data_IF_070413795725
#
_entry.id   IF_070413795725
#
_cell.length_a   1.000
_cell.length_b   1.000
_cell.length_c   1.000
_cell.angle_alpha   90.00
_cell.angle_beta   90.00
_cell.angle_gamma   90.00
#
_symmetry.space_group_name_H-M   'P 1'
#
loop_
_entity.id
_entity.type
_entity.pdbx_description
1 polymer ?
#
# COMPACT_ATOMS: atom_id res chain seq x y z
N UNK A 1 11.88 22.92 -12.43
CA UNK A 1 10.78 21.16 -11.96
C UNK A 1 10.76 21.39 -13.04
N UNK A 2 10.71 19.61 -13.34
CA UNK A 2 9.73 18.69 -14.58
C UNK A 2 8.54 19.64 -14.82
N UNK A 3 8.13 20.28 -16.16
CA UNK A 3 6.50 20.50 -16.66
C UNK A 3 5.80 19.27 -16.39
N UNK A 4 6.04 17.78 -16.79
CA UNK A 4 5.51 16.60 -16.68
C UNK A 4 6.42 15.79 -15.76
N UNK A 5 6.32 15.17 -15.24
CA UNK A 5 6.81 13.47 -14.51
C UNK A 5 6.90 12.67 -15.37
N UNK A 6 7.67 12.01 -16.08
CA UNK A 6 8.54 10.55 -16.73
C UNK A 6 8.30 9.66 -15.85
N UNK A 7 7.51 8.78 -15.89
CA UNK A 7 7.12 7.45 -14.93
C UNK A 7 7.66 6.39 -15.46
N UNK A 8 8.70 5.57 -15.25
CA UNK A 8 8.89 4.34 -15.25
C UNK A 8 8.30 3.14 -14.34
N UNK A 9 7.59 2.44 -15.22
CA UNK A 9 6.90 1.53 -14.39
C UNK A 9 7.53 -0.22 -14.19
N UNK A 10 7.89 -0.18 -13.02
CA UNK A 10 8.71 -1.62 -12.81
C UNK A 10 7.64 -2.86 -12.42
N UNK A 11 7.93 -3.63 -13.37
CA UNK A 11 6.71 -4.70 -13.44
C UNK A 11 5.54 -4.21 -14.05
N UNK A 12 5.19 -5.22 -15.21
CA UNK A 12 3.79 -5.46 -15.78
C UNK A 12 3.15 -6.28 -15.36
N UNK A 13 3.17 -6.75 -13.88
CA UNK A 13 2.17 -7.74 -13.55
C UNK A 13 0.72 -6.84 -12.85
N UNK A 14 0.05 -7.80 -12.25
CA UNK A 14 -1.47 -7.33 -12.38
C UNK A 14 -1.66 -5.90 -12.07
N UNK A 15 -0.71 -5.52 -10.64
CA UNK A 15 -0.94 -4.16 -10.66
C UNK A 15 -0.47 -3.02 -11.52
N UNK A 16 0.96 -3.58 -11.58
CA UNK A 16 0.91 -2.54 -12.79
C UNK A 16 0.38 -2.30 -14.12
N UNK A 17 -0.37 -3.53 -14.69
CA UNK A 17 -1.21 -3.42 -15.51
C UNK A 17 -2.72 -2.31 -15.31
N UNK A 18 -3.20 -3.09 -14.25
CA UNK A 18 -4.62 -2.30 -13.88
C UNK A 18 -4.70 -0.92 -12.71
N UNK A 19 -2.92 -0.85 -12.40
CA UNK A 19 -3.33 0.78 -11.73
C UNK A 19 -2.31 1.46 -12.81
N UNK A 20 -1.02 1.38 -12.35
CA UNK A 20 0.21 2.32 -13.28
C UNK A 20 -0.19 2.62 -14.72
N UNK A 21 0.06 1.48 -14.99
CA UNK A 21 -0.34 1.49 -17.01
C UNK A 21 -1.54 1.90 -17.36
N UNK A 22 -2.73 1.63 -16.80
CA UNK A 22 -4.12 1.58 -16.94
C UNK A 22 -4.24 3.44 -16.64
N UNK A 23 -3.67 3.54 -15.73
CA UNK A 23 -4.49 5.36 -15.06
C UNK A 23 -3.37 6.02 -15.78
N UNK A 24 -2.18 5.86 -15.93
CA UNK A 24 -1.08 7.00 -16.59
C UNK A 24 -1.04 7.26 -18.14
N UNK A 25 -1.78 6.45 -18.21
CA UNK A 25 -2.20 6.06 -20.71
C UNK A 25 -3.62 7.55 -20.29
N UNK A 26 -3.84 7.53 -19.26
CA UNK A 26 -5.44 8.12 -19.73
C UNK A 26 -5.13 9.68 -20.09
N UNK A 27 -5.68 10.65 -21.07
CA UNK A 27 -5.37 11.51 -21.54
C UNK A 27 -5.53 12.71 -20.79
N UNK A 28 -6.04 12.75 -19.85
CA UNK A 28 -6.59 13.90 -18.56
C UNK A 28 -5.17 14.21 -17.47
N UNK A 29 -4.34 13.06 -17.80
CA UNK A 29 -2.98 13.34 -16.81
C UNK A 29 -1.49 13.91 -17.54
N UNK A 30 -1.96 13.79 -19.22
CA UNK A 30 -0.96 13.87 -19.88
C UNK A 30 -0.38 15.22 -19.91
N UNK A 31 -0.86 16.26 -18.98
CA UNK A 31 -0.56 17.40 -18.52
C UNK A 31 0.43 17.72 -17.54
N UNK A 32 0.69 16.49 -16.49
CA UNK A 32 1.45 16.27 -15.49
C UNK A 32 2.28 15.07 -15.31
N UNK A 33 2.04 14.02 -16.35
CA UNK A 33 2.91 12.82 -16.38
C UNK A 33 2.73 12.42 -17.79
N UNK A 34 3.56 11.16 -17.87
CA UNK A 34 3.47 10.43 -19.16
C UNK A 34 4.30 8.89 -18.75
N UNK A 35 4.13 8.10 -19.62
CA UNK A 35 4.55 6.73 -19.38
C UNK A 35 6.03 6.73 -20.22
N UNK A 36 7.14 6.98 -19.42
CA UNK A 36 8.38 6.93 -19.73
C UNK A 36 8.80 5.78 -20.25
N UNK A 37 8.95 4.74 -19.31
CA UNK A 37 9.35 3.68 -19.63
C UNK A 37 8.61 2.35 -19.02
N UNK A 38 8.65 1.06 -19.53
CA UNK A 38 7.80 -0.13 -18.63
C UNK A 38 9.02 -1.27 -18.51
N UNK A 39 9.42 -1.79 -17.20
CA UNK A 39 10.30 -3.10 -17.31
C UNK A 39 9.65 -3.72 -16.82
N UNK A 40 9.55 -5.02 -17.20
CA UNK A 40 9.08 -6.24 -16.59
C UNK A 40 10.40 -7.55 -17.41
N UNK A 41 11.22 -8.55 -16.25
CA UNK A 41 11.73 -9.06 -16.70
C UNK A 41 11.33 -10.45 -17.32
N UNK A 42 10.00 -10.83 -17.40
CA UNK A 42 9.19 -11.48 -18.52
C UNK A 42 9.59 -11.48 -20.05
N UNK A 43 9.82 -12.11 -21.00
CA UNK A 43 10.25 -12.48 -21.97
C UNK A 43 8.89 -11.78 -23.19
N UNK A 44 9.27 -10.22 -23.68
CA UNK A 44 8.13 -9.56 -24.57
C UNK A 44 7.31 -8.91 -23.61
N UNK A 45 6.81 -9.20 -22.33
CA UNK A 45 5.90 -8.78 -21.40
C UNK A 45 5.92 -7.39 -21.16
N UNK A 46 7.13 -6.62 -21.24
CA UNK A 46 7.31 -5.11 -21.52
C UNK A 46 7.12 -4.36 -22.79
N UNK A 47 7.61 -5.39 -23.85
CA UNK A 47 7.08 -4.49 -24.93
C UNK A 47 5.52 -4.98 -25.27
N UNK A 48 5.00 -5.62 -25.44
CA UNK A 48 3.38 -5.78 -24.81
C UNK A 48 2.35 -4.72 -24.22
N UNK A 49 2.75 -4.24 -22.84
CA UNK A 49 2.70 -3.18 -22.16
C UNK A 49 2.84 -2.02 -23.11
N UNK A 50 4.15 -1.71 -23.69
CA UNK A 50 4.05 -0.85 -24.47
C UNK A 50 3.48 -0.62 -25.42
N UNK A 51 3.21 -1.85 -26.36
CA UNK A 51 2.34 -1.41 -27.02
C UNK A 51 0.76 -1.03 -26.94
N UNK A 52 0.49 -1.67 -25.78
CA UNK A 52 -0.76 -1.67 -25.22
C UNK A 52 -1.39 -0.14 -24.86
N UNK A 53 -0.40 0.15 -23.84
CA UNK A 53 -0.78 1.65 -23.25
C UNK A 53 0.15 3.04 -23.72
N UNK A 54 0.75 2.86 -25.04
CA UNK A 54 1.48 3.85 -25.59
C UNK A 54 2.68 4.68 -24.74
N UNK A 55 3.20 3.54 -23.92
CA UNK A 55 4.45 3.65 -23.52
C UNK A 55 5.66 4.21 -23.99
N UNK A 56 6.57 4.82 -23.86
CA UNK A 56 8.05 5.21 -25.43
C UNK A 56 8.80 3.83 -25.08
N UNK A 57 9.22 3.74 -24.03
CA UNK A 57 10.42 3.00 -23.63
C UNK A 57 9.83 1.65 -22.97
N UNK A 58 10.31 0.00 -23.50
CA UNK A 58 9.96 -1.24 -22.70
C UNK A 58 11.59 -1.58 -22.35
N UNK A 59 11.68 -2.32 -21.53
CA UNK A 59 12.98 -2.85 -21.05
C UNK A 59 13.29 -4.29 -20.49
N UNK A 60 13.27 -5.27 -20.53
CA UNK A 60 13.67 -6.30 -19.70
C UNK A 60 14.44 -6.56 -18.25
N UNK A 61 15.66 -5.16 -18.41
CA UNK A 61 16.43 -5.04 -17.58
C UNK A 61 15.98 -3.23 -16.67
N UNK A 62 16.06 -3.82 -15.03
CA UNK A 62 15.72 -2.64 -14.36
C UNK A 62 17.12 -1.78 -14.25
N UNK A 63 18.06 -2.11 -14.39
CA UNK A 63 19.41 -0.91 -14.69
C UNK A 63 19.19 -0.24 -15.71
N UNK A 64 18.58 -1.20 -17.02
CA UNK A 64 18.56 -0.10 -18.65
C UNK A 64 17.35 1.01 -18.50
N UNK A 65 16.13 0.87 -17.54
CA UNK A 65 15.23 1.49 -17.23
C UNK A 65 15.79 2.57 -16.30
N UNK A 66 16.64 2.48 -15.37
CA UNK A 66 17.40 3.19 -14.54
C UNK A 66 18.25 4.18 -15.24
N UNK A 67 18.72 4.18 -16.46
CA UNK A 67 19.57 4.42 -17.51
C UNK A 67 18.68 5.68 -18.41
N UNK A 68 17.72 4.93 -18.26
CA UNK A 68 16.57 6.26 -19.08
C UNK A 68 16.70 7.52 -18.78
N UNK A 69 16.85 8.60 -19.63
CA UNK A 69 17.04 10.19 -19.11
C UNK A 69 15.17 10.89 -18.55
N UNK A 70 14.86 9.66 -19.52
CA UNK A 70 13.02 10.24 -19.57
C UNK A 70 12.18 9.66 -18.29
N UNK A 71 13.20 8.80 -17.49
CA UNK A 71 12.62 8.64 -16.37
C UNK A 71 12.61 9.76 -15.04
N UNK A 72 11.86 10.39 -14.75
CA UNK A 72 12.12 11.69 -13.61
C UNK A 72 11.64 10.26 -12.06
N UNK A 73 10.51 9.20 -12.34
CA UNK A 73 9.97 8.85 -10.84
C UNK A 73 10.25 6.84 -11.38
N UNK A 74 10.03 6.33 -10.86
CA UNK A 74 9.38 4.70 -10.84
C UNK A 74 8.40 5.00 -9.64
N UNK A 75 7.58 3.88 -10.48
CA UNK A 75 6.18 3.20 -9.36
C UNK A 75 6.77 1.39 -9.65
N UNK A 76 7.33 1.07 -8.19
CA UNK A 76 7.77 -0.39 -7.94
C UNK A 76 6.46 -1.33 -7.89
N UNK A 77 5.87 -2.11 -9.10
CA UNK A 77 4.83 -2.69 -8.93
C UNK A 77 5.21 -4.03 -9.46
N UNK A 78 6.33 -4.25 -8.76
CA UNK A 78 6.92 -5.68 -8.38
C UNK A 78 6.75 -6.79 -7.16
N UNK A 79 7.27 -7.98 -7.48
CA UNK A 79 6.93 -8.62 -6.20
C UNK A 79 7.68 -7.85 -4.60
N UNK A 80 6.78 -7.69 -3.78
CA UNK A 80 7.09 -6.87 -2.64
C UNK A 80 8.72 -6.94 -2.02
N UNK A 81 8.84 -8.52 -1.87
CA UNK A 81 10.31 -8.44 -1.14
C UNK A 81 11.69 -7.96 -2.66
N UNK A 82 11.07 -7.74 -3.54
CA UNK A 82 12.41 -6.67 -4.69
C UNK A 82 12.24 -5.46 -4.53
N UNK A 83 11.38 -4.46 -3.52
CA UNK A 83 11.39 -3.04 -3.56
C UNK A 83 12.19 -2.55 -2.79
N UNK A 84 13.09 -3.10 -1.61
CA UNK A 84 13.85 -2.38 -1.17
C UNK A 84 15.37 -2.04 -1.92
N UNK A 85 15.53 -3.43 -2.69
CA UNK A 85 17.09 -3.39 -3.69
C UNK A 85 16.93 -2.68 -4.40
N UNK A 86 15.40 -2.78 -5.22
CA UNK A 86 15.38 -1.87 -6.34
C UNK A 86 15.09 -0.07 -5.96
N UNK A 87 14.90 -0.14 -4.87
CA UNK A 87 14.66 1.40 -4.25
C UNK A 87 15.97 1.73 -3.98
N UNK A 88 16.82 1.42 -3.43
CA UNK A 88 17.92 1.60 -3.58
C UNK A 88 19.01 2.12 -4.56
N UNK A 89 18.76 1.32 -5.74
CA UNK A 89 19.57 1.39 -6.94
C UNK A 89 18.66 2.65 -7.47
N UNK A 90 17.01 2.73 -7.19
CA UNK A 90 16.63 4.18 -8.06
C UNK A 90 16.92 5.44 -7.14
N UNK A 91 17.38 5.49 -5.83
CA UNK A 91 18.23 6.51 -5.32
C UNK A 91 19.72 6.53 -6.04
N UNK A 92 19.87 5.77 -6.09
CA UNK A 92 21.66 5.61 -6.79
C UNK A 92 21.39 6.50 -8.19
N UNK A 93 20.36 6.04 -8.80
CA UNK A 93 20.43 6.34 -10.25
C UNK A 93 19.66 8.02 -9.99
N UNK A 94 19.46 8.08 -8.75
CA UNK A 94 18.91 9.72 -9.01
C UNK A 94 17.23 10.01 -9.14
N UNK A 95 16.68 8.36 -8.93
CA UNK A 95 15.05 8.68 -9.62
C UNK A 95 14.32 9.14 -8.04
N UNK A 96 12.93 9.42 -8.25
CA UNK A 96 12.23 9.51 -7.25
C UNK A 96 11.45 8.14 -7.54
N UNK A 97 10.35 7.85 -5.94
CA UNK A 97 9.79 6.41 -5.74
C UNK A 97 8.25 6.50 -5.59
N UNK A 98 8.14 6.02 -6.44
CA UNK A 98 6.26 5.69 -5.71
C UNK A 98 6.49 4.28 -5.47
N UNK A 99 6.09 3.78 -4.16
CA UNK A 99 5.90 2.17 -3.82
C UNK A 99 4.52 1.51 -3.55
N UNK A 100 4.39 0.89 -4.39
CA UNK A 100 3.36 -0.45 -4.12
C UNK A 100 3.63 -1.03 -2.62
N UNK A 101 2.41 -0.98 -2.08
CA UNK A 101 2.16 -1.52 -0.96
C UNK A 101 3.01 -3.17 -0.92
N UNK A 102 3.28 -3.67 -0.08
CA UNK A 102 4.01 -2.13 1.19
C UNK A 102 5.72 -2.07 0.90
N UNK A 103 5.52 -0.86 1.40
CA UNK A 103 6.80 -0.38 1.35
C UNK A 103 8.31 -1.30 0.96
N UNK A 104 8.22 -1.27 2.08
CA UNK A 104 9.96 -3.06 2.61
C UNK A 104 8.83 -3.98 3.60
N UNK A 105 9.63 -5.22 3.47
CA UNK A 105 9.52 -6.54 4.29
C UNK A 105 9.45 -5.44 5.56
N UNK A 106 10.89 -5.45 5.96
CA UNK A 106 11.34 -5.00 7.38
C UNK A 106 11.68 -3.37 7.91
N UNK A 107 11.76 -3.34 9.18
CA UNK A 107 11.72 -1.58 9.56
C UNK A 107 12.93 -1.08 9.19
N UNK A 108 14.16 -1.88 9.19
CA UNK A 108 15.62 -1.31 9.08
C UNK A 108 15.51 -1.13 7.63
N UNK A 109 14.97 -1.77 6.55
CA UNK A 109 15.01 -1.17 5.03
C UNK A 109 14.47 -0.15 4.81
N UNK A 110 12.97 -0.06 5.65
CA UNK A 110 12.00 1.29 5.30
C UNK A 110 13.34 2.50 6.13
N UNK A 111 13.52 2.67 7.30
CA UNK A 111 14.76 3.10 7.49
C UNK A 111 15.95 3.45 6.80
N UNK A 112 16.37 2.82 6.33
CA UNK A 112 17.53 3.05 5.08
C UNK A 112 17.16 3.53 4.05
N UNK A 113 16.13 2.99 3.26
CA UNK A 113 14.96 3.69 2.54
C UNK A 113 14.84 5.27 2.20
N UNK A 114 14.27 5.65 3.45
CA UNK A 114 13.67 6.77 3.79
C UNK A 114 15.35 7.68 3.74
N UNK A 115 16.03 7.26 5.08
CA UNK A 115 17.66 8.41 5.09
C UNK A 115 18.31 8.40 3.70
N UNK A 116 18.55 7.74 3.31
CA UNK A 116 18.90 7.70 2.04
C UNK A 116 18.48 8.10 0.77
N UNK A 117 16.87 8.61 0.42
CA UNK A 117 16.26 9.55 -0.15
C UNK A 117 16.20 10.65 0.39
N UNK A 118 16.23 10.98 1.71
CA UNK A 118 16.36 12.21 2.24
C UNK A 118 17.98 12.61 1.47
N UNK A 119 19.03 11.77 1.96
CA UNK A 119 20.40 12.75 1.52
C UNK A 119 20.69 13.20 0.20
N UNK A 120 19.65 12.53 -0.77
CA UNK A 120 19.61 12.78 -2.37
C UNK A 120 18.75 13.30 -2.86
N UNK A 121 18.23 14.07 -1.76
CA UNK A 121 16.89 14.96 -2.25
C UNK A 121 15.90 14.08 -3.12
N UNK A 122 15.84 12.50 -2.90
CA UNK A 122 14.60 11.85 -3.79
C UNK A 122 13.92 11.51 -2.86
N UNK A 123 12.55 12.42 -3.84
CA UNK A 123 11.12 12.27 -3.47
C UNK A 123 10.61 10.81 -3.44
N UNK A 124 9.93 10.29 -2.32
CA UNK A 124 9.41 9.06 -2.35
C UNK A 124 8.15 8.82 -1.80
N UNK A 125 6.85 8.14 -1.93
CA UNK A 125 5.54 8.05 -1.57
C UNK A 125 5.11 6.45 -1.42
N UNK A 126 4.65 6.12 -0.46
CA UNK A 126 4.27 4.34 0.05
C UNK A 126 2.92 4.51 -0.55
N UNK A 127 2.36 3.57 -0.51
CA UNK A 127 1.40 3.14 -0.81
C UNK A 127 0.40 2.08 0.63
N UNK A 128 -0.26 2.02 1.19
CA UNK A 128 -1.47 2.77 0.66
C UNK A 128 -1.61 3.86 1.38
N UNK A 129 -2.49 5.17 0.96
CA UNK A 129 -2.61 6.29 1.18
C UNK A 129 -3.57 6.20 1.70
N UNK A 130 -4.31 5.65 2.82
CA UNK A 130 -5.46 5.97 3.58
C UNK A 130 -6.14 6.93 4.09
N UNK A 131 -5.21 7.64 4.67
CA UNK A 131 -5.19 8.91 5.10
C UNK A 131 -6.15 10.03 4.24
N UNK A 132 -5.90 9.60 2.84
CA UNK A 132 -6.35 10.82 1.77
C UNK A 132 -7.38 10.63 1.40
N UNK A 133 -8.51 9.58 2.29
CA UNK A 133 -9.90 9.19 2.15
C UNK A 133 -10.41 10.54 2.85
N UNK A 134 -11.24 11.17 2.47
CA UNK A 134 -11.91 12.50 3.55
C UNK A 134 -12.37 11.69 4.37
N UNK A 135 -13.56 10.84 4.44
CA UNK A 135 -14.16 10.05 5.51
C UNK A 135 -13.71 9.36 6.91
N UNK A 136 -11.93 9.15 6.11
CA UNK A 136 -11.55 9.28 7.62
C UNK A 136 -10.46 9.91 8.01
N UNK A 137 -10.04 11.10 7.30
CA UNK A 137 -10.10 12.11 8.33
C UNK A 137 -11.26 13.00 9.03
N UNK A 138 -12.51 12.49 8.38
CA UNK A 138 -13.79 12.63 9.25
C UNK A 138 -13.46 12.52 10.83
N UNK A 139 -13.28 10.89 9.70
CA UNK A 139 -13.21 10.11 11.46
C UNK A 139 -12.14 10.30 12.71
N UNK A 140 -11.18 10.23 12.28
CA UNK A 140 -9.94 11.15 12.92
C UNK A 140 -10.24 12.16 13.69
N UNK A 141 -10.49 13.15 12.83
CA UNK A 141 -11.68 14.34 13.35
C UNK A 141 -12.23 14.28 14.48
N UNK A 142 -13.08 13.56 14.64
CA UNK A 142 -14.80 12.61 15.66
C UNK A 142 -13.38 12.24 16.75
N UNK A 143 -12.56 11.08 16.40
CA UNK A 143 -11.79 10.82 17.81
C UNK A 143 -11.31 11.90 18.56
N UNK A 144 -10.60 12.85 17.58
CA UNK A 144 -9.81 14.18 18.51
C UNK A 144 -10.61 14.77 19.22
N UNK A 145 -11.72 15.10 18.18
CA UNK A 145 -13.28 15.58 19.21
C UNK A 145 -13.52 15.31 20.53
N UNK A 146 -13.61 14.01 20.68
CA UNK A 146 -14.03 13.20 22.02
C UNK A 146 -15.09 12.48 21.32
N UNK A 147 -15.90 12.43 20.59
CA UNK A 147 -17.42 11.36 19.84
C UNK A 147 -17.41 10.46 20.54
N UNK A 148 -16.18 9.44 20.93
CA UNK A 148 -16.48 8.12 21.04
C UNK A 148 -16.18 8.37 22.80
N UNK A 149 -16.04 9.50 23.72
CA UNK A 149 -15.60 9.36 25.00
C UNK A 149 -14.22 8.98 24.97
N UNK A 150 -13.94 7.56 26.00
CA UNK A 150 -12.46 7.28 26.08
C UNK A 150 -12.91 5.67 25.12
N UNK A 151 -11.60 6.03 24.62
CA UNK A 151 -11.74 4.56 23.49
C UNK A 151 -11.16 3.69 24.69
N UNK A 152 -11.74 2.40 24.05
CA UNK A 152 -11.82 1.04 24.94
C UNK A 152 -10.74 0.05 24.76
N UNK A 153 -11.25 -0.36 23.12
CA UNK A 153 -10.48 -1.02 22.14
C UNK A 153 -11.01 -0.99 20.93
N UNK A 154 -10.25 -1.50 19.50
CA UNK A 154 -10.00 -1.66 18.11
C UNK A 154 -10.13 -2.72 17.82
N UNK A 155 -10.77 -3.08 16.46
CA UNK A 155 -10.81 -4.80 15.66
C UNK A 155 -10.12 -3.80 14.18
N UNK A 156 -9.08 -4.70 13.49
CA UNK A 156 -9.07 -4.38 11.90
C UNK A 156 -8.58 -5.45 11.28
N UNK A 157 -8.80 -5.82 10.18
CA UNK A 157 -8.17 -7.12 9.58
C UNK A 157 -8.71 -7.44 7.98
N UNK A 158 -8.06 -8.31 7.36
CA UNK A 158 -8.25 -9.01 6.08
C UNK A 158 -8.69 -10.36 5.88
N UNK A 159 -9.53 -10.65 5.13
CA UNK A 159 -9.88 -12.10 4.97
C UNK A 159 -10.08 -12.29 3.43
N UNK A 160 -10.05 -13.45 3.17
CA UNK A 160 -10.80 -14.09 1.89
C UNK A 160 -9.32 -14.11 0.55
N UNK A 161 -8.14 -14.30 1.55
CA UNK A 161 -7.25 -13.92 0.15
C UNK A 161 -7.02 -15.44 -0.40
N UNK A 162 -7.62 -16.39 0.28
CA UNK A 162 -7.60 -17.76 -0.10
C UNK A 162 -7.10 -17.95 -1.58
N UNK A 163 -8.38 -17.76 -2.54
CA UNK A 163 -8.22 -17.81 -3.75
C UNK A 163 -8.30 -16.22 -4.70
N UNK A 164 -8.29 -15.18 -3.84
CA UNK A 164 -8.39 -13.79 -4.57
C UNK A 164 -7.05 -13.76 -5.65
N UNK A 165 -5.89 -13.69 -5.22
CA UNK A 165 -4.84 -13.79 -6.35
C UNK A 165 -5.13 -14.65 -7.39
N UNK A 166 -5.53 -16.11 -7.21
CA UNK A 166 -5.70 -17.15 -8.38
C UNK A 166 -6.96 -16.47 -9.13
N UNK A 167 -7.97 -16.23 -8.78
CA UNK A 167 -8.93 -15.84 -9.75
C UNK A 167 -9.11 -14.49 -10.07
N UNK A 168 -8.01 -13.87 -9.65
CA UNK A 168 -7.92 -12.36 -10.18
C UNK A 168 -8.61 -12.21 -11.54
N UNK A 169 -9.08 -11.70 -12.26
CA UNK A 169 -9.82 -11.60 -14.05
C UNK A 169 -8.80 -11.63 -14.72
N UNK A 170 -8.09 -10.73 -14.20
CA UNK A 170 -7.08 -10.40 -15.30
C UNK A 170 -5.91 -11.41 -15.28
N UNK A 171 -6.33 -12.73 -14.68
CA UNK A 171 -5.04 -14.07 -14.59
C UNK A 171 -5.83 -14.95 -15.42
N UNK A 172 -7.00 -14.49 -16.20
CA UNK A 172 -7.63 -15.83 -16.83
C UNK A 172 -7.83 -15.91 -18.33
N UNK A 173 -6.91 -14.74 -18.95
CA UNK A 173 -6.51 -14.80 -20.46
C UNK A 173 -5.02 -15.52 -20.55
N UNK A 174 -4.76 -15.92 -21.61
CA UNK A 174 -3.54 -16.72 -22.14
C UNK A 174 -2.28 -15.52 -22.75
N UNK A 175 -2.65 -14.71 -22.76
CA UNK A 175 -1.56 -13.43 -23.50
C UNK A 175 -0.57 -13.03 -22.13
N UNK A 176 0.34 -12.53 -22.81
CA UNK A 176 1.60 -12.23 -22.07
C UNK A 176 1.30 -11.42 -20.86
N UNK A 177 0.50 -10.50 -20.87
CA UNK A 177 -0.12 -9.34 -20.20
C UNK A 177 -2.15 -10.17 -19.09
N UNK A 178 -2.26 -10.98 -19.24
CA UNK A 178 -2.97 -11.59 -18.77
C UNK A 178 -2.55 -13.11 -18.55
N UNK A 179 -1.71 -13.95 -18.50
CA UNK A 179 -1.33 -14.86 -17.83
C UNK A 179 0.34 -14.40 -17.09
N UNK A 180 -0.02 -14.14 -15.95
CA UNK A 180 0.30 -13.65 -14.75
C UNK A 180 0.40 -14.07 -13.26
N UNK A 181 1.26 -15.09 -13.62
CA UNK A 181 1.64 -16.24 -12.03
C UNK A 181 1.50 -15.38 -11.06
N UNK A 182 0.21 -15.94 -9.86
CA UNK A 182 0.56 -15.53 -8.65
C UNK A 182 1.21 -15.76 -7.27
N UNK A 183 2.18 -16.86 -8.10
CA UNK A 183 3.36 -17.38 -6.96
C UNK A 183 4.12 -16.80 -6.27
N UNK A 184 4.61 -15.04 -6.02
CA UNK A 184 5.03 -14.40 -5.41
C UNK A 184 4.24 -13.79 -4.52
N UNK A 185 2.83 -14.19 -4.12
CA UNK A 185 1.94 -13.66 -3.11
C UNK A 185 2.16 -15.13 -2.17
N UNK A 186 2.50 -16.10 -2.67
CA UNK A 186 2.40 -17.30 -1.40
C UNK A 186 3.47 -17.66 -1.06
N UNK A 187 4.80 -16.57 -1.20
CA UNK A 187 5.94 -16.97 -0.95
C UNK A 187 6.73 -16.20 -0.10
N UNK A 188 7.74 -16.43 0.68
CA UNK A 188 9.02 -15.37 1.42
C UNK A 188 9.89 -14.71 0.46
N UNK A 189 10.45 -13.83 0.56
CA UNK A 189 10.00 -12.51 1.47
C UNK A 189 8.67 -11.76 0.74
N UNK A 190 7.98 -11.40 1.39
CA UNK A 190 7.07 -10.07 1.05
C UNK A 190 5.67 -10.81 0.99
N UNK A 191 5.79 -12.05 0.48
CA UNK A 191 4.14 -12.69 0.05
C UNK A 191 3.46 -12.17 1.00
N UNK A 192 1.58 -12.90 1.13
CA UNK A 192 0.28 -13.04 2.12
C UNK A 192 -0.27 -12.06 2.44
N UNK A 193 -1.18 -12.55 3.77
CA UNK A 193 -1.79 -11.37 3.63
C UNK A 193 -1.63 -10.30 4.77
N UNK A 194 -0.37 -10.58 5.11
CA UNK A 194 0.28 -9.08 6.01
C UNK A 194 0.60 -8.13 5.24
N UNK A 195 1.06 -8.04 4.34
CA UNK A 195 2.09 -7.36 3.17
C UNK A 195 1.47 -6.78 1.86
N UNK A 196 -0.12 -8.22 1.85
CA UNK A 196 -0.67 -7.28 0.45
C UNK A 196 -1.98 -6.76 0.98
N UNK A 197 -3.08 -7.25 1.73
CA UNK A 197 -3.86 -6.92 2.35
C UNK A 197 -4.23 -6.16 3.69
N UNK A 198 -3.62 -6.58 4.75
CA UNK A 198 -3.73 -6.36 6.22
C UNK A 198 -3.01 -5.29 6.54
N UNK A 199 -2.20 -4.71 5.68
CA UNK A 199 -1.27 -2.67 5.52
C UNK A 199 -2.33 -2.29 5.00
N UNK A 200 -3.43 -2.31 4.60
CA UNK A 200 -4.55 -1.30 4.54
C UNK A 200 -4.84 -1.08 5.77
N UNK A 201 -5.59 -2.05 6.50
CA UNK A 201 -5.91 -1.65 7.68
C UNK A 201 -4.94 -1.29 8.69
N UNK A 202 -3.87 -2.02 8.91
CA UNK A 202 -3.11 -1.27 9.78
C UNK A 202 -3.18 0.32 9.55
N UNK A 203 -2.51 0.48 8.14
CA UNK A 203 -2.50 1.88 7.57
C UNK A 203 -3.65 2.94 8.29
N UNK A 204 -4.98 2.51 8.22
CA UNK A 204 -5.87 2.86 8.77
C UNK A 204 -6.07 2.96 9.97
N UNK A 205 -6.06 1.77 10.93
CA UNK A 205 -6.27 1.53 12.29
C UNK A 205 -5.12 2.97 12.74
N UNK A 206 -3.88 2.71 12.60
CA UNK A 206 -2.96 3.73 13.21
C UNK A 206 -3.17 5.19 12.80
N UNK A 207 -3.00 5.29 11.50
CA UNK A 207 -4.11 7.13 11.01
C UNK A 207 -5.35 7.73 11.61
N UNK A 208 -6.33 6.68 12.40
CA UNK A 208 -6.93 6.86 12.79
C UNK A 208 -6.76 7.16 14.54
N UNK A 209 -5.80 6.58 14.79
CA UNK A 209 -5.40 6.10 16.23
C UNK A 209 -4.36 6.62 16.64
N UNK A 210 -3.27 7.07 15.50
CA UNK A 210 -1.97 7.17 15.58
C UNK A 210 -0.75 6.10 16.02
N UNK A 211 0.46 6.30 16.87
CA UNK A 211 1.47 5.61 16.34
C UNK A 211 1.26 4.27 17.54
N UNK A 212 1.03 2.57 17.86
CA UNK A 212 1.40 1.87 18.51
C UNK A 212 2.51 2.03 19.14
N UNK A 213 2.85 1.23 20.11
CA UNK A 213 3.77 0.92 21.07
C UNK A 213 3.81 -0.80 21.14
N UNK A 214 3.62 -1.38 21.24
CA UNK A 214 3.84 -2.75 21.10
C UNK A 214 3.01 -3.87 20.51
N UNK A 215 3.75 -5.03 20.11
CA UNK A 215 2.86 -5.75 19.59
C UNK A 215 3.00 -7.58 20.07
N UNK A 216 1.88 -8.61 20.12
CA UNK A 216 1.88 -9.75 20.31
C UNK A 216 1.26 -10.19 18.90
N UNK A 217 1.97 -11.35 18.49
CA UNK A 217 1.26 -12.47 17.66
C UNK A 217 1.49 -13.79 17.82
N UNK A 218 0.22 -14.11 16.87
CA UNK A 218 0.68 -15.86 16.57
C UNK A 218 0.98 -15.66 14.77
N UNK A 219 1.06 -16.57 14.18
CA UNK A 219 1.18 -16.66 13.01
C UNK A 219 1.46 -18.31 12.41
N UNK A 220 0.91 -18.19 11.11
CA UNK A 220 1.38 -19.82 10.14
C UNK A 220 0.64 -20.25 9.17
N UNK A 221 1.17 -20.67 8.43
CA UNK A 221 0.63 -21.29 6.78
C UNK A 221 -0.42 -22.56 7.47
N UNK A 222 -1.60 -22.48 6.76
CA UNK A 222 -3.03 -22.62 6.89
C UNK A 222 -2.58 -23.70 5.41
N UNK A 223 -2.63 -22.97 4.58
CA UNK A 223 -2.64 -23.85 3.31
C UNK A 223 -1.41 -23.84 2.50
N UNK A 224 -0.60 -25.27 2.60
CA UNK A 224 0.19 -25.63 2.19
C UNK A 224 0.35 -25.55 0.61
N UNK A 225 -0.72 -25.76 -0.20
CA UNK A 225 -0.35 -25.96 -1.64
C UNK A 225 -1.78 -24.97 -2.12
N UNK A 226 -1.41 -24.21 -3.34
CA UNK A 226 -2.47 -23.83 -4.22
C UNK A 226 -2.33 -24.22 -5.64
N UNK A 227 -3.51 -24.72 -6.42
CA UNK A 227 -3.55 -24.71 -7.88
C UNK A 227 -3.66 -23.53 -8.36
N UNK A 228 -2.77 -23.23 -9.29
CA UNK A 228 -2.88 -22.17 -10.15
C UNK A 228 -2.76 -22.69 -11.91
N UNK A 229 -3.79 -23.27 -12.38
CA UNK A 229 -3.74 -22.93 -13.82
C UNK A 229 -3.35 -25.01 -14.35
N UNK A 230 -3.81 -25.64 -13.69
CA UNK A 230 -3.04 -27.09 -13.56
C UNK A 230 -1.67 -27.54 -12.88
N UNK A 231 -0.87 -26.13 -12.43
CA UNK A 231 0.10 -26.29 -11.72
C UNK A 231 0.13 -26.12 -10.05
N UNK A 232 0.40 -26.82 -9.63
CA UNK A 232 0.34 -26.72 -7.91
C UNK A 232 1.53 -25.85 -7.21
N UNK A 233 1.00 -24.80 -6.88
CA UNK A 233 2.12 -23.69 -6.28
C UNK A 233 2.31 -23.95 -4.78
N UNK A 234 3.87 -24.44 -4.65
CA UNK A 234 4.54 -24.51 -2.89
C UNK A 234 3.95 -23.21 -2.43
N UNK A 235 3.03 -23.37 -0.85
CA UNK A 235 3.34 -21.91 0.09
C UNK A 235 4.01 -22.27 0.69
N UNK A 236 4.98 -21.08 1.19
CA UNK A 236 5.59 -20.64 2.53
C UNK A 236 5.47 -19.53 3.31
N UNK A 237 4.70 -18.54 2.69
CA UNK A 237 4.51 -17.74 3.20
C UNK A 237 3.28 -17.93 4.42
N UNK A 238 3.15 -17.59 5.17
CA UNK A 238 2.36 -17.27 6.86
C UNK A 238 0.93 -16.84 6.07
N UNK A 239 -0.25 -17.90 6.18
CA UNK A 239 -1.10 -16.77 5.27
C UNK A 239 -2.11 -16.70 6.28
N UNK A 240 -2.53 -17.21 8.10
CA UNK A 240 -3.31 -17.04 9.05
C UNK A 240 -2.15 -16.59 10.41
N UNK A 241 -2.79 -15.13 9.74
CA UNK A 241 -2.03 -14.50 11.50
C UNK A 241 -3.01 -13.28 12.11
N UNK A 242 -2.50 -13.11 13.46
CA UNK A 242 -3.49 -12.77 14.18
C UNK A 242 -2.52 -11.76 15.49
N UNK A 243 -2.65 -10.30 16.00
CA UNK A 243 -2.23 -9.74 16.26
C UNK A 243 -2.71 -9.03 17.42
N UNK A 244 -1.97 -9.07 18.62
CA UNK A 244 -2.94 -8.12 19.80
C UNK A 244 -1.81 -6.76 19.49
N UNK A 245 -1.94 -5.67 19.09
CA UNK A 245 -1.54 -4.74 19.36
C UNK A 245 -2.22 -3.63 20.46
N UNK A 246 -1.04 -2.87 20.92
CA UNK A 246 -0.54 -1.91 22.10
C UNK A 246 -0.19 -0.30 21.65
N UNK A 247 -1.72 0.32 21.64
CA UNK A 247 -1.44 1.92 21.62
C UNK A 247 -1.41 2.72 22.94
N UNK A 248 -0.94 1.80 24.05
CA UNK A 248 -0.77 2.59 25.21
C UNK A 248 -2.18 3.28 26.39
N UNK A 249 -1.92 3.69 27.30
CA UNK A 249 -2.91 3.76 27.73
C UNK A 249 -4.98 3.12 28.11
N UNK A 250 -4.04 1.50 28.46
CA UNK A 250 -5.01 0.64 28.46
C UNK A 250 -5.97 0.38 26.87
N UNK A 251 -5.56 1.04 25.70
CA UNK A 251 -6.09 1.27 24.17
C UNK A 251 -5.48 -0.03 23.68
N UNK A 252 -6.16 -0.84 23.18
CA UNK A 252 -5.68 -2.33 22.90
C UNK A 252 -6.44 -2.35 21.33
N UNK A 253 -5.76 -2.74 20.48
CA UNK A 253 -6.57 -3.22 19.30
C UNK A 253 -6.16 -5.00 18.66
N UNK A 254 -6.85 -5.55 18.27
CA UNK A 254 -6.97 -6.55 17.73
C UNK A 254 -7.15 -7.01 15.91
N UNK A 255 -6.08 -7.44 15.49
CA UNK A 255 -5.26 -7.13 13.99
C UNK A 255 -5.97 -8.54 13.49
N UNK A 256 -6.59 -8.86 12.03
CA UNK A 256 -6.12 -10.23 11.66
C UNK A 256 -5.86 -9.89 9.86
N UNK A 257 -5.15 -10.99 9.57
CA UNK A 257 -5.05 -11.48 8.13
C UNK A 257 -4.87 -12.78 7.73
N UNK A 258 -6.09 -13.08 7.18
CA UNK A 258 -6.08 -14.73 7.02
C UNK A 258 -7.08 -14.83 5.52
N UNK A 259 -6.61 -16.59 5.47
CA UNK A 259 -7.70 -16.48 4.38
C UNK A 259 -8.78 -16.55 4.39
N UNK A 260 -10.02 -16.58 5.09
CA UNK A 260 -11.41 -16.82 5.10
C UNK A 260 -11.25 -16.23 6.77
N UNK A 261 -12.99 -15.63 6.78
CA UNK A 261 -13.82 -15.08 8.04
C UNK A 261 -13.37 -13.67 8.16
N UNK A 262 -14.61 -12.95 8.39
CA UNK A 262 -14.09 -11.40 8.55
C UNK A 262 -15.07 -11.11 9.48
N UNK A 263 -14.25 -9.96 10.39
CA UNK A 263 -14.74 -9.85 11.59
C UNK A 263 -15.30 -8.25 11.48
N UNK A 264 -14.53 -7.18 10.38
CA UNK A 264 -14.39 -5.82 10.46
C UNK A 264 -14.60 -5.32 8.76
N UNK A 265 -15.05 -4.38 8.71
CA UNK A 265 -16.54 -4.02 7.00
C UNK A 265 -14.77 -3.22 6.17
N UNK A 266 -14.77 -3.59 5.24
CA UNK A 266 -13.62 -3.31 4.76
C UNK A 266 -12.62 -3.38 4.52
N UNK A 267 -11.72 -2.45 4.39
CA UNK A 267 -10.30 -2.03 5.15
C UNK A 267 -10.53 -0.90 5.90
N UNK A 268 -11.38 -0.59 7.20
CA UNK A 268 -12.12 -0.13 8.26
C UNK A 268 -12.06 -0.74 9.50
N UNK A 269 -11.09 0.18 10.42
CA UNK A 269 -12.07 -0.74 12.08
C UNK A 269 -12.74 -0.62 12.35
N UNK A 270 -13.10 -1.43 13.25
CA UNK A 270 -14.24 -1.03 14.39
C UNK A 270 -13.64 -0.22 15.56
N UNK A 271 -13.96 0.73 15.95
CA UNK A 271 -13.12 1.16 17.30
C UNK A 271 -14.12 1.62 18.20
N UNK A 272 -14.11 1.10 19.21
CA UNK A 272 -15.18 1.11 20.41
C UNK A 272 -14.82 2.20 21.37
N UNK A 273 -15.92 3.40 21.94
CA UNK A 273 -15.55 3.71 23.40
C UNK A 273 -16.28 3.90 24.00
N UNK A 274 -16.45 4.74 25.05
CA UNK A 274 -17.48 4.94 26.45
C UNK A 274 -18.66 5.78 25.92
N UNK A 275 -18.62 6.28 24.85
CA UNK A 275 -19.70 7.18 24.09
C UNK A 275 -20.01 6.93 23.13
N UNK A 276 -19.69 5.85 22.16
CA UNK A 276 -20.01 5.57 20.88
C UNK A 276 -18.99 4.88 20.13
N UNK A 277 -19.23 4.25 19.18
CA UNK A 277 -18.44 3.96 18.01
C UNK A 277 -17.76 4.10 17.31
N UNK A 278 -17.16 3.67 16.02
CA UNK A 278 -17.15 3.12 14.46
C UNK A 278 -16.94 2.29 13.92
N UNK A 279 -18.10 1.70 13.00
CA UNK A 279 -18.17 0.72 12.13
C UNK A 279 -17.98 0.56 10.87
N UNK A 280 -16.35 0.11 10.44
CA UNK A 280 -16.51 0.43 8.99
C UNK A 280 -17.01 2.07 8.48
N UNK A 281 -17.41 2.77 8.14
CA UNK A 281 -17.09 4.40 7.87
C UNK A 281 -18.47 4.50 8.84
N UNK A 282 -18.99 4.33 9.33
CA UNK A 282 -20.12 4.71 10.15
C UNK A 282 -19.83 5.32 11.62
N UNK A 283 -19.70 6.53 12.29
CA UNK A 283 -19.98 6.91 12.86
C UNK A 283 -21.32 6.92 14.27
N UNK A 284 -21.01 6.23 14.87
CA UNK A 284 -23.05 5.64 15.91
C UNK A 284 -23.34 5.28 14.38
N UNK A 285 -24.45 5.81 14.04
CA UNK A 285 -25.41 5.79 13.02
C UNK A 285 -25.07 6.49 11.68
N UNK A 286 -24.58 7.64 11.98
CA UNK A 286 -24.17 8.80 10.72
C UNK A 286 -22.82 7.75 9.81
N UNK A 287 -23.19 7.60 8.55
CA UNK A 287 -22.11 7.27 7.82
C UNK A 287 -21.19 8.59 7.36
N UNK A 288 -20.12 8.43 8.12
CA UNK A 288 -18.66 9.52 7.70
C UNK A 288 -17.96 8.97 6.06
N UNK A 289 -18.05 8.53 5.28
CA UNK A 289 -17.94 8.40 4.23
C UNK A 289 -20.06 9.14 3.39
N UNK A 290 -19.82 9.72 3.00
CA UNK A 290 -20.38 10.99 1.94
C UNK A 290 -21.04 10.53 0.56
N UNK A 291 -21.66 10.58 0.00
CA UNK A 291 -21.71 10.54 -2.11
C UNK A 291 -20.67 11.49 -2.43
N UNK A 292 -20.29 10.74 -3.48
CA UNK A 292 -18.67 11.38 -4.45
C UNK A 292 -17.35 11.65 -3.64
N UNK A 293 -17.19 10.78 -2.07
CA UNK A 293 -16.25 10.73 -1.33
C UNK A 293 -15.22 10.12 -1.99
N UNK A 294 -13.90 10.94 -2.75
CA UNK A 294 -13.11 10.59 -3.38
C UNK A 294 -11.42 11.00 -2.96
N UNK A 295 -10.15 10.35 -2.77
CA UNK A 295 -9.09 10.64 -2.81
C UNK A 295 -9.06 12.14 -3.88
N UNK A 296 -7.83 12.63 -3.30
CA UNK A 296 -7.97 13.95 -4.05
C UNK A 296 -7.83 14.14 -5.44
N UNK A 297 -6.98 13.08 -6.13
CA UNK A 297 -6.73 12.82 -7.92
C UNK A 297 -7.78 12.27 -8.34
N UNK A 298 -8.92 11.39 -7.54
CA UNK A 298 -9.33 10.12 -8.00
C UNK A 298 -11.03 10.86 -8.60
N UNK A 299 -10.60 11.56 -9.77
CA UNK A 299 -11.85 12.62 -10.46
C UNK A 299 -12.10 11.77 -11.82
N UNK A 300 -13.04 12.10 -12.38
CA UNK A 300 -13.12 11.88 -14.20
C UNK A 300 -13.29 10.39 -14.26
N UNK A 301 -12.53 9.84 -15.39
CA UNK A 301 -12.64 8.32 -15.59
C UNK A 301 -11.58 7.61 -14.33
N UNK A 302 -10.90 8.03 -13.51
CA UNK A 302 -10.03 7.70 -12.73
C UNK A 302 -11.66 7.56 -11.20
N UNK A 303 -12.40 7.65 -11.12
CA UNK A 303 -13.23 7.26 -10.19
C UNK A 303 -13.91 6.28 -10.72
N UNK A 304 -14.03 5.85 -11.65
CA UNK A 304 -14.50 4.47 -12.45
C UNK A 304 -13.45 3.04 -12.76
N UNK A 305 -12.44 3.40 -12.55
CA UNK A 305 -10.99 2.69 -13.05
C UNK A 305 -10.65 1.84 -11.61
N UNK A 306 -10.39 0.81 -11.90
CA UNK A 306 -10.38 -0.04 -10.75
C UNK A 306 -8.50 0.60 -10.13
N UNK A 307 -7.96 0.47 -9.10
CA UNK A 307 -7.23 0.87 -8.02
C UNK A 307 -6.81 1.96 -8.16
N UNK A 308 -8.14 2.70 -8.26
CA UNK A 308 -7.47 4.06 -8.34
C UNK A 308 -6.62 4.70 -6.30
N UNK A 309 -6.69 3.92 -5.77
CA UNK A 309 -6.16 4.59 -4.80
C UNK A 309 -4.03 4.66 -5.09
N UNK A 310 -3.96 3.72 -5.98
CA UNK A 310 -2.61 3.27 -6.53
C UNK A 310 -2.47 4.77 -7.17
N UNK A 311 -3.27 5.20 -7.78
CA UNK A 311 -3.67 6.34 -8.70
C UNK A 311 -2.98 7.60 -8.10
N UNK A 312 -4.03 8.01 -7.00
CA UNK A 312 -3.69 8.92 -5.81
C UNK A 312 -2.07 8.91 -5.56
N UNK A 313 -1.74 7.95 -5.12
CA UNK A 313 -0.62 7.73 -4.27
C UNK A 313 0.91 8.35 -5.49
N UNK A 314 0.42 7.66 -6.64
CA UNK A 314 1.00 8.23 -7.55
C UNK A 314 1.24 9.94 -8.21
N UNK A 315 -0.30 10.19 -8.01
CA UNK A 315 -0.57 11.69 -8.43
C UNK A 315 0.02 12.42 -7.17
N UNK A 316 0.14 11.85 -6.15
CA UNK A 316 0.85 12.71 -5.10
C UNK A 316 2.62 12.79 -5.18
N UNK A 317 2.93 11.79 -5.42
CA UNK A 317 4.42 12.29 -5.81
C UNK A 317 4.97 12.97 -7.14
N UNK A 318 3.70 13.06 -8.42
CA UNK A 318 3.83 14.06 -9.34
C UNK A 318 3.99 15.25 -8.28
N UNK A 319 2.73 15.58 -7.80
CA UNK A 319 2.66 16.64 -7.24
C UNK A 319 3.97 17.23 -6.45
N UNK A 320 4.16 16.25 -5.64
CA UNK A 320 5.16 16.38 -5.11
C UNK A 320 6.83 16.71 -5.96
N UNK A 321 7.02 16.43 -6.99
CA UNK A 321 7.65 16.47 -7.95
C UNK A 321 8.20 17.93 -8.42
N UNK A 322 7.07 18.16 -8.75
CA UNK A 322 6.24 19.49 -9.94
C UNK A 322 6.26 20.68 -9.20
N UNK A 323 5.63 20.48 -7.79
CA UNK A 323 5.11 21.74 -6.76
C UNK A 323 5.68 21.71 -6.09
N UNK A 324 6.50 20.87 -5.37
CA UNK A 324 7.66 20.61 -4.06
C UNK A 324 6.24 20.82 -2.78
N UNK A 325 4.87 19.89 -3.34
CA UNK A 325 4.11 19.66 -2.44
C UNK A 325 4.03 18.08 -1.32
N UNK A 326 4.52 18.19 -0.45
CA UNK A 326 4.57 16.84 -0.44
C UNK A 326 3.25 16.14 0.31
N UNK A 327 3.31 14.79 0.09
CA UNK A 327 1.81 14.09 0.63
C UNK A 327 2.09 14.55 2.26
N UNK A 328 0.65 14.00 2.52
CA UNK A 328 0.18 14.07 4.02
C UNK A 328 -0.07 12.59 4.52
N UNK A 329 0.24 11.44 3.72
CA UNK A 329 0.26 10.16 4.33
C UNK A 329 2.00 9.88 3.83
N UNK A 330 3.23 10.28 5.32
CA UNK A 330 4.17 10.07 5.20
C UNK A 330 5.32 8.72 5.01
N UNK A 331 6.11 8.77 4.53
CA UNK A 331 6.91 7.56 4.69
C UNK A 331 6.92 6.76 6.03
N UNK A 332 7.19 7.76 6.98
CA UNK A 332 7.20 7.33 8.72
C UNK A 332 5.96 6.68 9.04
N UNK A 333 4.97 6.96 8.10
CA UNK A 333 3.65 6.28 8.79
C UNK A 333 3.66 4.71 8.25
N UNK A 334 4.44 4.71 6.63
CA UNK A 334 4.14 3.05 6.19
C UNK A 334 5.59 2.50 6.77
N UNK A 335 6.71 2.87 7.47
CA UNK A 335 7.63 2.27 7.95
C UNK A 335 7.29 2.02 9.64
N UNK A 336 6.19 2.86 10.23
CA UNK A 336 5.70 2.06 11.18
C UNK A 336 4.80 1.00 10.92
N UNK A 337 3.65 0.53 9.76
CA UNK A 337 2.94 0.13 9.84
C UNK A 337 3.88 -1.26 9.43
N UNK A 338 5.92 -1.00 8.18
CA UNK A 338 6.23 -1.88 8.33
C UNK A 338 6.72 -2.66 9.24
N UNK A 339 7.03 -1.80 10.24
CA UNK A 339 7.53 -2.73 11.92
C UNK A 339 6.48 -3.30 12.36
N UNK A 340 5.20 -2.89 12.90
CA UNK A 340 3.82 -3.73 13.36
C UNK A 340 4.07 -5.29 12.33
N UNK A 341 4.56 -5.23 11.77
CA UNK A 341 3.80 -6.56 10.27
C UNK A 341 5.53 -7.13 11.00
N UNK A 342 6.62 -6.65 10.09
CA UNK A 342 7.62 -7.24 10.93
C UNK A 342 8.06 -7.67 12.13
N UNK A 343 7.75 -7.40 13.22
CA UNK A 343 7.31 -7.12 14.54
C UNK A 343 6.47 -8.35 14.82
N UNK A 344 5.41 -8.47 14.36
CA UNK A 344 4.11 -9.42 14.37
C UNK A 344 4.92 -10.39 13.89
N UNK A 345 5.75 -10.58 13.16
CA UNK A 345 6.25 -11.89 12.82
C UNK A 345 7.14 -12.49 13.57
N UNK A 346 8.26 -11.40 14.04
CA UNK A 346 8.78 -12.20 15.10
C UNK A 346 8.06 -12.23 16.56
N UNK A 347 7.17 -11.15 16.89
CA UNK A 347 6.41 -11.94 18.25
C UNK A 347 5.94 -13.52 17.97
N UNK A 348 5.77 -13.95 16.86
CA UNK A 348 5.47 -14.96 16.79
C UNK A 348 6.08 -16.36 17.06
N UNK A 349 6.96 -16.03 15.95
CA UNK A 349 8.07 -16.79 16.14
C UNK A 349 8.77 -17.12 17.72
N UNK A 350 8.99 -15.51 18.69
CA UNK A 350 9.89 -15.93 19.89
C UNK A 350 8.64 -15.91 20.88
N UNK A 351 7.41 -15.95 21.13
CA UNK A 351 6.26 -16.30 21.89
C UNK A 351 6.51 -14.79 22.61
N UNK A 352 7.51 -14.12 22.49
CA UNK A 352 6.93 -12.57 22.93
C UNK A 352 6.71 -11.45 22.66
N UNK A 353 6.32 -10.23 23.56
CA UNK A 353 5.70 -9.19 23.15
C UNK A 353 6.94 -8.23 22.51
N UNK A 354 6.75 -7.66 21.34
CA UNK A 354 7.69 -6.86 20.71
C UNK A 354 7.45 -5.27 20.59
N UNK A 355 8.48 -4.75 21.32
CA UNK A 355 8.30 -2.92 21.83
C UNK A 355 8.56 -2.58 20.32
N UNK A 356 7.83 -1.65 19.64
CA UNK A 356 7.59 -0.86 18.30
C UNK A 356 8.88 0.46 18.66
N UNK A 357 10.06 0.65 17.70
CA UNK A 357 10.83 1.88 17.98
C UNK A 357 10.53 3.09 17.33
N UNK A 358 9.89 2.63 16.09
CA UNK A 358 9.21 3.63 15.24
C UNK A 358 8.06 4.68 15.38
N UNK A 359 8.03 5.85 15.04
CA UNK A 359 6.77 6.62 14.79
C UNK A 359 6.45 7.32 14.01
N UNK A 360 5.46 8.28 14.17
CA UNK A 360 5.09 9.16 12.80
C UNK A 360 4.35 10.44 13.96
N UNK A 361 4.14 11.46 13.06
CA UNK A 361 3.33 12.37 13.40
C UNK A 361 1.78 12.09 12.61
N UNK A 362 0.86 11.89 13.55
CA UNK A 362 -0.48 11.99 12.58
C UNK A 362 -1.14 12.87 12.29
N UNK A 363 -2.37 13.63 11.67
CA UNK A 363 -2.97 14.63 11.48
C UNK A 363 -3.55 15.49 12.81
N UNK A 364 -3.46 16.36 13.01
CA UNK A 364 -3.91 16.92 13.94
C UNK A 364 -5.40 17.94 13.93
N UNK A 365 -5.60 17.81 14.45
CA UNK A 365 -7.33 18.42 14.76
C UNK A 365 -7.23 19.75 14.04
N UNK A 366 -6.06 20.91 13.78
CA UNK A 366 -5.84 21.96 13.17
C UNK A 366 -5.97 21.58 11.55
N UNK A 367 -5.09 20.77 11.28
CA UNK A 367 -4.70 20.01 10.27
C UNK A 367 -6.53 19.66 9.80
N UNK A 368 -6.97 19.04 10.49
CA UNK A 368 -8.66 18.70 9.98
C UNK A 368 -10.10 19.63 10.27
N UNK A 369 -9.40 21.03 10.42
CA UNK A 369 -10.78 21.84 10.66
C UNK A 369 -11.09 22.03 9.32
N UNK A 370 -10.72 22.11 8.30
CA UNK A 370 -11.57 22.26 7.02
C UNK A 370 -12.04 21.17 6.37
N UNK A 371 -11.46 19.86 6.92
CA UNK A 371 -12.46 18.62 6.13
C UNK A 371 -14.45 18.86 6.88
N UNK A 372 -15.17 18.82 6.24
CA UNK A 372 -16.67 18.92 6.31
C UNK A 372 -16.91 17.51 6.21
#
# INVERSE_FOLDING_TARGET
MADRVGYGVVGAGSIGIRAALTHLSQEDVQDRTYLAAVCDPVPGRAEAAKEKFGVVSAYESYEDLLADPNVDAITLCSPIGLHYEQAMLAIEAGKHIHFNKTMTTEEWEATNVINAAAAKGIKLVASPGMMLHPYNQRLRKAILEGKLGTLAWAATGASGVQGYHINEPIRQGNDVLSNINPAWYFRKPGGGPQYDVTVYCLHNLTGLLGPAKRVAAMSGLLIPEREFRGEMLKCDMDDNTFLLIDFGEALFAFAYGTVSGRLTEGFAPSIFGTGGQIVGTRLNDDNMRHEGDHQPHVVGVHGTLGENHVFEDMMQLADWIREDKPTIVTADHARHVVEIIDAGFRAAETGKVQELKTTFTPLSLDELQGIA
#
